data_IF_286395304357
#
_entry.id   IF_286395304357
#
_cell.length_a   1.000
_cell.length_b   1.000
_cell.length_c   1.000
_cell.angle_alpha   90.00
_cell.angle_beta   90.00
_cell.angle_gamma   90.00
#
_symmetry.space_group_name_H-M   'P 1'
#
loop_
_entity.id
_entity.type
_entity.pdbx_description
1 polymer ?
#
# COMPACT_ATOMS: atom_id res chain seq x y z
N UNK A 1 5.14 44.36 -14.30
CA UNK A 1 6.15 44.00 -15.44
C UNK A 1 5.57 42.11 -15.64
N UNK A 2 4.49 41.91 -16.12
CA UNK A 2 4.43 40.45 -16.25
C UNK A 2 5.39 39.74 -16.69
N UNK A 3 6.66 38.82 -16.21
CA UNK A 3 7.33 38.22 -17.06
C UNK A 3 7.06 37.14 -17.60
N UNK A 4 6.47 37.31 -19.13
CA UNK A 4 6.06 36.07 -20.02
C UNK A 4 7.32 35.04 -20.37
N UNK A 5 7.43 33.87 -19.00
CA UNK A 5 8.20 33.01 -19.23
C UNK A 5 7.74 31.85 -18.63
N UNK A 6 6.49 31.02 -18.47
CA UNK A 6 5.69 30.31 -18.22
C UNK A 6 5.70 29.53 -19.55
N UNK A 7 7.17 29.16 -20.86
CA UNK A 7 7.25 27.95 -21.19
C UNK A 7 6.73 26.83 -20.77
N UNK A 8 5.89 25.66 -21.06
CA UNK A 8 5.12 24.34 -21.16
C UNK A 8 6.60 23.25 -21.49
N UNK A 9 7.61 23.05 -20.95
CA UNK A 9 8.89 22.53 -21.09
C UNK A 9 8.52 20.88 -21.49
N UNK A 10 7.24 20.38 -20.93
CA UNK A 10 6.49 18.67 -21.18
C UNK A 10 5.26 18.72 -20.69
N UNK A 11 4.44 17.52 -21.17
CA UNK A 11 3.52 17.20 -20.41
C UNK A 11 3.35 15.33 -20.67
N UNK A 12 3.17 14.70 -19.61
CA UNK A 12 2.69 13.46 -19.75
C UNK A 12 1.16 13.41 -19.23
N UNK A 13 0.74 12.39 -19.85
CA UNK A 13 -0.92 11.89 -19.76
C UNK A 13 -0.89 10.53 -19.20
N UNK A 14 -1.78 10.59 -17.72
CA UNK A 14 -1.97 9.58 -17.27
C UNK A 14 -3.22 8.88 -17.70
N UNK A 15 -3.58 7.50 -17.30
CA UNK A 15 -4.57 6.75 -17.68
C UNK A 15 -5.83 7.27 -17.07
N UNK A 16 -5.64 8.45 -15.77
CA UNK A 16 -7.04 8.84 -14.85
C UNK A 16 -6.77 10.14 -14.94
N UNK A 17 -7.49 10.70 -14.01
CA UNK A 17 -7.36 12.19 -13.47
C UNK A 17 -6.15 12.00 -12.54
N UNK A 18 -5.39 13.05 -12.45
CA UNK A 18 -4.28 13.10 -11.46
C UNK A 18 -4.92 13.71 -10.16
N UNK A 19 -5.10 13.35 -9.02
CA UNK A 19 -5.76 13.86 -7.96
C UNK A 19 -4.94 14.57 -7.19
N UNK A 20 -3.71 14.54 -6.80
CA UNK A 20 -2.34 14.83 -5.59
C UNK A 20 -1.24 14.86 -6.78
N UNK A 21 -0.38 15.72 -6.06
CA UNK A 21 1.01 15.65 -6.46
C UNK A 21 2.10 15.94 -5.56
N UNK A 22 3.27 15.24 -5.18
CA UNK A 22 4.39 16.19 -4.29
C UNK A 22 5.73 15.75 -5.11
N UNK A 23 7.01 16.45 -4.49
CA UNK A 23 7.93 17.09 -4.96
C UNK A 23 8.67 16.89 -4.19
N UNK A 24 10.00 16.01 -4.62
CA UNK A 24 11.49 15.96 -4.25
C UNK A 24 12.32 17.09 -4.60
N UNK A 25 12.51 17.87 -3.91
CA UNK A 25 13.72 18.85 -4.52
C UNK A 25 15.40 18.17 -5.30
N UNK A 26 15.60 17.47 -3.64
CA UNK A 26 16.89 17.15 -3.78
C UNK A 26 17.04 15.67 -4.85
N UNK A 27 16.13 14.62 -4.95
CA UNK A 27 16.19 13.83 -6.10
C UNK A 27 15.83 14.08 -7.55
N UNK A 28 15.23 15.32 -7.99
CA UNK A 28 14.18 15.63 -8.76
C UNK A 28 13.34 14.81 -9.04
N UNK A 29 12.49 14.25 -7.97
CA UNK A 29 11.25 13.32 -8.61
C UNK A 29 10.11 13.72 -7.88
N UNK A 30 9.12 13.35 -8.92
CA UNK A 30 7.65 13.65 -8.73
C UNK A 30 6.87 12.68 -8.40
N UNK A 31 6.14 12.31 -7.08
CA UNK A 31 5.08 11.73 -6.98
C UNK A 31 3.96 11.81 -7.30
N UNK A 32 3.24 11.47 -8.38
CA UNK A 32 1.48 11.65 -8.88
C UNK A 32 0.59 10.40 -8.43
N UNK A 33 -0.25 10.97 -7.55
CA UNK A 33 -1.60 9.98 -7.22
C UNK A 33 -2.87 10.22 -8.40
N UNK A 34 -3.19 9.08 -8.62
CA UNK A 34 -4.10 9.02 -10.18
C UNK A 34 -5.43 8.76 -8.96
N UNK A 35 -7.08 8.69 -10.03
CA UNK A 35 -8.06 8.16 -9.31
C UNK A 35 -8.63 6.68 -9.29
N UNK A 36 -7.13 6.45 -9.98
CA UNK A 36 -7.93 4.75 -9.99
C UNK A 36 -7.04 3.80 -8.69
N UNK A 37 -6.51 4.55 -8.07
CA UNK A 37 -5.77 4.12 -6.82
C UNK A 37 -4.39 4.05 -7.06
N UNK A 38 -3.47 4.49 -8.49
CA UNK A 38 -1.87 4.15 -8.71
C UNK A 38 -1.48 5.40 -8.66
N UNK A 39 0.32 5.08 -8.39
CA UNK A 39 0.92 6.38 -7.55
C UNK A 39 1.72 6.45 -8.81
N UNK A 40 2.07 6.83 -9.84
CA UNK A 40 3.70 6.95 -10.57
C UNK A 40 4.60 8.06 -9.89
N UNK A 41 5.91 7.66 -10.01
CA UNK A 41 6.64 7.82 -9.79
C UNK A 41 7.53 8.90 -11.34
N UNK A 42 8.03 10.37 -11.29
CA UNK A 42 8.21 10.43 -12.26
C UNK A 42 9.39 11.15 -11.75
N UNK A 43 10.65 10.87 -12.73
CA UNK A 43 11.82 11.87 -12.75
C UNK A 43 11.41 12.98 -13.80
N UNK A 44 12.02 14.44 -12.97
CA UNK A 44 11.72 15.62 -13.89
C UNK A 44 13.15 15.77 -14.30
N UNK A 45 12.93 15.98 -15.22
CA UNK A 45 14.48 16.84 -16.09
C UNK A 45 14.74 18.24 -16.55
N UNK A 46 15.70 18.47 -16.57
CA UNK A 46 15.67 20.02 -17.36
C UNK A 46 14.44 20.89 -18.13
N UNK A 47 13.96 19.81 -19.02
CA UNK A 47 13.31 19.76 -20.19
C UNK A 47 12.64 18.45 -20.71
N UNK A 48 12.29 17.32 -19.80
CA UNK A 48 11.73 16.67 -19.58
C UNK A 48 10.77 15.79 -18.85
N UNK A 49 10.38 14.62 -18.65
CA UNK A 49 9.83 13.99 -17.56
C UNK A 49 9.73 12.54 -18.21
N UNK A 50 10.12 11.71 -17.22
CA UNK A 50 10.26 10.32 -17.11
C UNK A 50 9.92 9.34 -16.19
N UNK A 51 8.72 8.88 -16.68
CA UNK A 51 8.32 7.82 -15.73
C UNK A 51 9.23 6.16 -15.33
N UNK A 52 9.53 6.20 -14.10
CA UNK A 52 10.52 5.60 -13.55
C UNK A 52 9.51 4.31 -12.84
N UNK A 53 8.59 4.19 -11.95
CA UNK A 53 7.86 3.51 -11.45
C UNK A 53 6.56 3.72 -11.52
N UNK A 54 5.97 2.94 -11.09
CA UNK A 54 4.02 2.86 -10.92
C UNK A 54 3.73 1.86 -9.54
N UNK A 55 3.43 2.54 -8.41
CA UNK A 55 2.85 1.63 -7.32
C UNK A 55 1.60 1.56 -7.41
N UNK A 56 0.84 0.22 -7.22
CA UNK A 56 -0.09 -0.28 -7.14
C UNK A 56 -0.70 -0.57 -5.47
N UNK A 57 -1.79 -0.43 -5.17
CA UNK A 57 -1.68 -1.22 -3.97
C UNK A 57 -3.51 -0.47 -3.34
N UNK A 58 -3.80 0.96 -3.54
CA UNK A 58 -5.15 1.16 -3.39
C UNK A 58 -6.23 0.92 -3.95
N UNK A 59 -7.14 0.99 -3.90
CA UNK A 59 -8.49 0.34 -4.49
C UNK A 59 -9.45 1.73 -4.70
N UNK A 60 -8.98 2.64 -4.11
CA UNK A 60 -9.62 3.89 -4.22
C UNK A 60 -8.81 5.05 -4.91
N UNK A 61 -9.30 6.49 -5.23
CA UNK A 61 -8.79 7.15 -5.84
C UNK A 61 -7.86 7.69 -4.32
N UNK A 62 -6.53 8.28 -4.73
CA UNK A 62 -5.30 8.76 -4.20
C UNK A 62 -5.92 10.20 -3.83
N UNK A 63 -6.23 10.34 -2.24
CA UNK A 63 -6.97 11.89 -1.82
C UNK A 63 -5.19 12.63 -1.61
N UNK A 64 -4.48 11.71 -0.75
CA UNK A 64 -3.59 12.60 -0.51
C UNK A 64 -1.99 12.25 -0.46
N UNK A 65 -1.12 12.84 -0.86
CA UNK A 65 0.50 11.94 -0.86
C UNK A 65 1.20 12.88 0.16
N UNK A 66 2.09 11.90 0.90
CA UNK A 66 3.41 12.70 1.87
C UNK A 66 4.58 12.20 1.72
N UNK A 67 5.50 12.63 1.26
CA UNK A 67 6.87 12.15 0.77
C UNK A 67 7.93 12.53 2.12
N UNK A 68 8.81 11.81 2.75
CA UNK A 68 10.15 12.12 3.52
C UNK A 68 11.46 11.62 3.07
N UNK A 69 11.43 12.50 2.28
CA UNK A 69 13.10 12.59 1.55
C UNK A 69 14.25 11.73 2.74
N UNK A 70 14.53 11.78 3.96
CA UNK A 70 15.31 11.77 5.01
C UNK A 70 15.17 10.17 5.11
N UNK A 71 13.80 9.40 5.18
CA UNK A 71 13.50 7.67 5.32
C UNK A 71 13.49 7.53 3.54
N UNK A 72 12.98 8.16 3.12
CA UNK A 72 12.20 7.56 1.44
C UNK A 72 11.36 6.66 1.70
N UNK A 73 10.38 7.68 2.16
CA UNK A 73 9.13 6.66 2.75
C UNK A 73 8.17 8.02 1.91
N UNK A 74 7.33 6.83 1.76
CA UNK A 74 6.08 7.45 0.96
C UNK A 74 4.88 7.77 1.60
N UNK A 75 4.11 8.15 1.68
CA UNK A 75 2.29 8.02 2.47
C UNK A 75 1.62 8.06 1.41
N UNK A 76 0.68 7.36 1.26
CA UNK A 76 -0.90 7.83 0.52
C UNK A 76 -1.88 7.49 1.29
N UNK A 77 -2.86 8.45 0.69
CA UNK A 77 -3.97 7.94 1.61
C UNK A 77 -5.27 8.20 0.55
N UNK A 78 -6.14 7.09 0.61
CA UNK A 78 -7.25 7.01 -0.78
C UNK A 78 -8.33 6.98 -0.01
N UNK A 79 -9.08 7.01 -1.15
CA UNK A 79 -11.03 6.99 -0.62
C UNK A 79 -11.63 5.66 -0.63
N UNK A 80 -10.73 4.39 -0.50
CA UNK A 80 -10.75 2.88 0.19
C UNK A 80 -10.66 3.29 1.79
N UNK A 81 -10.21 4.14 2.34
CA UNK A 81 -10.32 4.68 3.79
C UNK A 81 -9.23 3.95 4.38
N UNK A 82 -8.27 3.47 3.35
CA UNK A 82 -6.29 3.17 3.70
C UNK A 82 -5.74 4.22 3.62
N UNK A 83 -4.73 3.71 4.61
CA UNK A 83 -3.14 4.63 4.31
C UNK A 83 -2.01 3.61 3.87
N UNK A 84 -1.39 4.11 3.25
CA UNK A 84 -0.18 2.63 2.50
C UNK A 84 1.08 3.79 2.50
N UNK A 85 2.05 3.01 3.16
CA UNK A 85 3.47 3.47 3.46
C UNK A 85 4.20 2.73 2.68
N UNK A 86 5.16 3.12 1.51
CA UNK A 86 5.87 2.90 1.11
C UNK A 86 6.93 2.83 1.19
N UNK A 87 7.67 2.00 1.25
CA UNK A 87 9.60 1.88 1.36
C UNK A 87 10.03 2.07 0.00
N UNK A 88 10.86 3.19 -0.37
CA UNK A 88 11.29 3.89 -2.02
C UNK A 88 12.76 3.54 -1.69
N UNK A 89 13.26 3.45 -0.42
CA UNK A 89 14.59 3.41 -0.22
C UNK A 89 15.17 2.03 -0.32
N UNK A 90 14.56 0.94 -1.02
CA UNK A 90 15.10 -0.21 -0.76
C UNK A 90 15.54 -0.93 0.33
N UNK A 91 15.60 -0.67 1.61
CA UNK A 91 15.50 -1.71 2.94
C UNK A 91 14.85 -2.30 3.28
N UNK A 92 14.00 -2.63 2.29
CA UNK A 92 13.07 -4.14 2.35
C UNK A 92 11.51 -3.94 1.76
N UNK A 93 11.34 -3.11 0.82
CA UNK A 93 10.39 -3.08 0.06
C UNK A 93 9.00 -3.36 0.49
N UNK A 94 9.02 -2.94 1.87
CA UNK A 94 7.84 -3.08 2.82
C UNK A 94 6.98 -1.88 2.63
N UNK A 95 5.69 -2.41 2.43
CA UNK A 95 4.16 -1.50 1.89
C UNK A 95 3.80 -2.09 3.78
N UNK A 96 3.26 -0.91 4.05
CA UNK A 96 2.66 -0.91 5.51
C UNK A 96 1.33 -0.51 5.58
N UNK A 97 -0.22 -0.70 5.45
CA UNK A 97 -1.29 -0.76 5.25
C UNK A 97 -1.57 -0.39 6.74
N UNK A 98 -2.23 0.63 7.10
CA UNK A 98 -2.66 1.41 8.37
C UNK A 98 -4.11 1.65 8.10
N UNK A 99 -5.04 0.21 8.90
CA UNK A 99 -6.12 0.89 8.55
C UNK A 99 -6.99 1.33 10.30
N UNK A 100 -8.10 2.01 9.88
CA UNK A 100 -8.45 2.76 11.11
C UNK A 100 -9.34 3.67 11.31
N UNK A 101 -9.81 4.30 9.58
CA UNK A 101 -10.44 5.04 8.87
C UNK A 101 -11.87 4.70 8.85
N UNK A 102 -12.97 5.35 8.89
CA UNK A 102 -14.74 4.54 8.79
C UNK A 102 -14.71 4.86 7.30
N UNK A 103 -13.91 6.21 7.07
CA UNK A 103 -14.51 6.68 5.34
C UNK A 103 -13.45 7.25 4.67
N UNK A 104 -12.77 8.01 3.51
CA UNK A 104 -12.01 8.31 3.09
C UNK A 104 -11.21 9.14 3.54
N UNK A 105 -9.76 8.74 3.46
CA UNK A 105 -8.63 9.92 3.46
C UNK A 105 -8.52 11.18 3.22
N UNK A 106 -8.84 12.21 3.56
CA UNK A 106 -8.58 13.50 2.89
C UNK A 106 -7.12 14.23 2.97
N UNK A 107 -6.65 13.98 4.19
CA UNK A 107 -5.06 14.41 4.17
C UNK A 107 -4.33 13.75 5.09
N UNK A 108 -2.99 14.19 4.69
CA UNK A 108 -1.83 13.39 5.41
C UNK A 108 -0.81 14.63 6.04
N UNK A 109 -0.13 14.29 7.07
CA UNK A 109 0.66 15.17 7.56
C UNK A 109 1.60 13.94 7.86
N UNK A 110 3.29 14.12 7.90
CA UNK A 110 4.18 13.03 8.36
C UNK A 110 5.30 14.32 9.35
N UNK A 111 4.57 13.94 10.78
CA UNK A 111 6.01 14.80 12.08
C UNK A 111 7.55 14.04 11.85
N UNK A 112 7.58 14.47 11.13
CA UNK A 112 9.53 14.02 10.82
C UNK A 112 10.22 13.99 12.67
N UNK A 113 9.98 14.87 13.40
CA UNK A 113 10.63 14.89 14.22
C UNK A 113 10.22 14.45 15.62
N UNK A 114 9.03 13.46 15.54
CA UNK A 114 8.24 12.66 16.77
C UNK A 114 7.93 11.34 15.77
N UNK A 115 8.50 11.67 14.52
CA UNK A 115 7.92 9.81 13.56
C UNK A 115 6.51 9.46 13.69
N UNK A 116 5.93 10.16 13.92
CA UNK A 116 4.35 10.54 13.94
C UNK A 116 3.77 11.00 12.27
N UNK A 117 2.73 10.13 12.10
CA UNK A 117 1.86 10.36 10.58
C UNK A 117 0.59 11.11 11.17
N UNK A 118 -0.07 12.20 10.91
CA UNK A 118 -0.99 12.48 11.40
C UNK A 118 -2.09 12.38 10.05
N UNK A 119 -3.33 11.63 10.14
CA UNK A 119 -4.43 11.56 9.24
C UNK A 119 -5.45 12.18 9.61
N UNK A 120 -6.24 12.71 8.40
CA UNK A 120 -7.78 13.57 8.54
C UNK A 120 -8.61 12.13 7.73
N UNK A 121 -9.97 11.82 8.31
CA UNK A 121 -10.68 11.21 7.21
C UNK A 121 -12.02 11.86 7.65
N UNK A 122 -13.06 11.70 6.47
CA UNK A 122 -14.30 12.47 6.23
C UNK A 122 -14.89 11.81 7.19
N UNK A 123 -14.92 10.68 7.77
CA UNK A 123 -15.79 10.53 9.32
C UNK A 123 -15.94 11.40 10.15
N UNK A 124 -14.85 12.51 10.07
CA UNK A 124 -14.73 13.64 10.68
C UNK A 124 -13.76 13.32 12.07
N UNK A 125 -12.78 12.18 11.73
CA UNK A 125 -11.72 11.99 12.68
C UNK A 125 -10.79 12.49 12.32
N UNK A 126 -10.13 12.35 13.08
CA UNK A 126 -8.01 12.19 13.29
C UNK A 126 -7.93 11.17 13.67
N UNK A 127 -6.79 10.55 13.13
CA UNK A 127 -5.67 9.20 13.34
C UNK A 127 -4.38 9.76 13.82
N UNK A 128 -3.52 9.44 15.14
CA UNK A 128 -2.16 9.73 15.27
C UNK A 128 -1.57 8.00 15.13
N UNK A 129 -0.78 8.22 14.03
CA UNK A 129 -0.06 6.85 13.98
C UNK A 129 1.37 7.14 14.85
N UNK A 130 2.10 6.04 15.56
CA UNK A 130 3.07 6.38 16.11
C UNK A 130 4.10 5.24 14.84
N UNK A 131 5.03 5.35 14.36
CA UNK A 131 5.80 5.36 12.89
C UNK A 131 7.36 4.64 13.56
N UNK A 132 7.30 4.76 15.48
CA UNK A 132 9.19 4.28 15.78
C UNK A 132 8.89 2.90 16.08
N UNK A 133 7.51 2.12 16.31
CA UNK A 133 7.69 0.79 16.76
C UNK A 133 8.15 -0.30 15.98
N UNK A 134 9.23 -0.43 15.99
CA UNK A 134 9.99 -2.19 15.18
C UNK A 134 8.96 -3.25 15.68
N UNK A 135 8.50 -2.81 14.01
CA UNK A 135 6.96 -3.82 13.88
C UNK A 135 7.38 -5.40 13.52
N UNK A 136 7.05 -6.15 14.29
CA UNK A 136 7.17 -7.67 13.88
C UNK A 136 6.66 -7.99 12.51
N UNK A 137 8.06 -8.26 12.15
CA UNK A 137 7.57 -8.81 10.77
C UNK A 137 6.41 -10.21 11.30
N UNK A 138 5.81 -10.49 10.59
CA UNK A 138 4.98 -11.82 10.42
C UNK A 138 6.08 -12.47 10.05
N UNK A 139 6.54 -13.55 10.83
CA UNK A 139 7.42 -14.67 10.72
C UNK A 139 7.36 -15.20 9.14
N UNK A 140 8.22 -15.11 7.96
CA UNK A 140 8.40 -15.23 7.15
C UNK A 140 7.95 -16.73 7.18
N UNK A 141 6.76 -17.04 6.73
CA UNK A 141 6.17 -18.03 6.68
C UNK A 141 7.07 -19.22 6.39
N UNK A 142 7.64 -20.01 7.09
CA UNK A 142 8.44 -21.09 6.77
C UNK A 142 7.20 -22.34 6.41
N UNK A 143 7.42 -22.65 5.05
CA UNK A 143 6.69 -23.60 4.63
C UNK A 143 7.36 -24.87 4.74
N UNK A 144 6.69 -25.09 6.16
CA UNK A 144 6.93 -26.23 6.71
C UNK A 144 5.55 -27.36 6.95
N UNK A 145 5.69 -28.40 6.21
CA UNK A 145 4.73 -29.48 6.49
C UNK A 145 4.59 -29.83 7.83
N UNK A 146 5.11 -29.11 8.72
CA UNK A 146 5.09 -29.77 10.03
C UNK A 146 4.42 -28.62 11.26
N UNK A 147 4.05 -29.30 12.18
CA UNK A 147 4.09 -28.52 13.44
C UNK A 147 5.23 -28.56 13.89
N UNK A 148 5.81 -26.97 14.30
CA UNK A 148 6.98 -26.90 15.17
C UNK A 148 6.17 -27.51 17.01
N UNK A 149 5.13 -27.76 17.23
CA UNK A 149 4.99 -27.95 18.74
C UNK A 149 4.85 -29.16 18.98
N UNK A 150 4.40 -30.41 17.91
CA UNK A 150 3.83 -31.84 18.27
C UNK A 150 4.37 -32.54 16.94
N UNK A 151 5.41 -32.05 15.93
CA UNK A 151 6.19 -33.10 14.89
C UNK A 151 5.15 -34.23 14.51
N UNK A 152 4.09 -33.67 13.97
CA UNK A 152 2.83 -34.16 13.30
C UNK A 152 3.02 -33.57 11.79
N UNK A 153 2.46 -34.47 10.61
CA UNK A 153 2.51 -33.52 9.77
C UNK A 153 1.75 -33.49 9.18
N UNK A 154 1.46 -31.85 9.02
CA UNK A 154 0.60 -31.19 8.38
C UNK A 154 -0.16 -31.74 7.40
N UNK A 155 -1.32 -32.92 7.43
CA UNK A 155 -1.28 -33.40 6.40
C UNK A 155 -3.26 -32.61 5.79
N UNK A 156 -2.67 -32.17 4.73
CA UNK A 156 -3.43 -31.73 3.30
C UNK A 156 -3.72 -33.35 2.43
N UNK A 157 -4.64 -34.70 3.15
CA UNK A 157 -4.93 -35.19 2.49
C UNK A 157 -6.11 -35.16 1.76
N UNK A 158 -5.73 -34.52 0.49
CA UNK A 158 -6.67 -34.27 -0.42
C UNK A 158 -7.20 -35.53 -1.03
N UNK A 159 -6.37 -36.45 -0.96
CA UNK A 159 -7.06 -38.19 -1.29
C UNK A 159 -8.08 -38.55 -0.49
N UNK A 160 -8.38 -38.39 1.00
CA UNK A 160 -9.31 -38.68 1.84
C UNK A 160 -10.71 -38.00 1.58
N UNK A 161 -10.50 -36.70 1.54
CA UNK A 161 -11.36 -35.56 1.15
C UNK A 161 -12.13 -36.09 -0.32
N UNK A 162 -11.58 -36.54 -1.33
CA UNK A 162 -12.16 -36.76 -3.00
C UNK A 162 -12.75 -38.44 -2.60
N UNK A 163 -12.95 -39.20 -1.80
CA UNK A 163 -13.05 -40.12 -1.64
C UNK A 163 -14.75 -40.51 -1.36
N UNK A 164 -14.38 -38.99 -0.33
CA UNK A 164 -15.95 -38.30 0.63
C UNK A 164 -17.29 -37.88 -0.03
N UNK A 165 -16.93 -37.54 -1.28
CA UNK A 165 -17.82 -36.80 -2.43
C UNK A 165 -18.76 -35.75 -1.81
N UNK A 166 -18.03 -34.91 -0.65
CA UNK A 166 -18.35 -33.30 -0.34
C UNK A 166 -18.02 -32.48 -0.95
N UNK A 167 -18.35 -31.88 -2.25
CA UNK A 167 -18.13 -30.95 -2.93
C UNK A 167 -19.64 -30.13 -3.17
N UNK A 168 -20.37 -29.77 -2.57
CA UNK A 168 -21.43 -28.28 -3.34
C UNK A 168 -20.22 -27.76 -4.66
N UNK A 169 -20.55 -27.84 -5.43
CA UNK A 169 -19.79 -27.38 -6.59
C UNK A 169 -20.07 -25.51 -6.61
N UNK A 170 -18.84 -24.69 -6.86
CA UNK A 170 -19.13 -24.02 -7.04
C UNK A 170 -17.78 -23.41 -8.15
N UNK A 171 -17.45 -23.32 -9.27
CA UNK A 171 -16.90 -22.81 -10.37
C UNK A 171 -17.26 -21.11 -10.82
N UNK A 172 -16.95 -20.25 -10.87
CA UNK A 172 -16.29 -20.07 -11.95
C UNK A 172 -14.95 -19.37 -11.56
N UNK A 173 -13.69 -19.79 -12.58
CA UNK A 173 -12.63 -19.00 -13.07
C UNK A 173 -12.99 -17.99 -13.62
N UNK A 174 -12.22 -16.70 -13.52
CA UNK A 174 -11.61 -15.85 -14.74
C UNK A 174 -10.74 -15.17 -14.41
N UNK A 175 -9.01 -15.56 -14.71
CA UNK A 175 -7.98 -14.99 -14.91
C UNK A 175 -7.78 -13.12 -14.75
N UNK A 176 -6.50 -12.96 -14.12
CA UNK A 176 -5.91 -11.53 -14.43
C UNK A 176 -5.37 -11.07 -13.07
N UNK A 177 -4.36 -11.17 -12.85
CA UNK A 177 -2.97 -11.08 -11.77
C UNK A 177 -3.51 -9.31 -10.60
N UNK A 178 -3.88 -9.91 -9.53
CA UNK A 178 -3.99 -9.44 -8.21
C UNK A 178 -3.50 -9.43 -7.23
N UNK A 179 -2.91 -8.27 -7.11
CA UNK A 179 -2.13 -8.72 -5.40
C UNK A 179 -2.96 -8.69 -4.61
N UNK A 180 -2.91 -9.64 -3.67
CA UNK A 180 -3.56 -10.37 -2.62
C UNK A 180 -3.81 -9.49 -1.25
N UNK A 181 -4.91 -9.13 -1.27
CA UNK A 181 -5.21 -8.28 0.13
C UNK A 181 -6.10 -9.19 1.33
N UNK A 182 -4.67 -10.37 1.79
CA UNK A 182 -5.36 -10.86 3.33
C UNK A 182 -6.45 -10.34 4.14
N UNK A 183 -7.46 -11.03 3.41
CA UNK A 183 -8.79 -10.88 4.70
C UNK A 183 -7.83 -11.91 5.59
N UNK A 184 -8.31 -11.14 6.86
CA UNK A 184 -8.24 -12.03 8.07
C UNK A 184 -9.15 -13.25 8.43
N UNK A 185 -9.28 -14.65 8.48
CA UNK A 185 -9.74 -15.16 9.39
C UNK A 185 -9.28 -15.54 10.94
N UNK A 186 -9.80 -15.75 11.17
CA UNK A 186 -9.60 -15.44 12.77
C UNK A 186 -9.51 -16.76 13.21
N UNK A 187 -8.24 -17.61 14.01
CA UNK A 187 -8.10 -18.48 14.03
C UNK A 187 -8.59 -18.38 15.72
N UNK A 188 -9.50 -19.01 16.49
CA UNK A 188 -9.71 -19.48 17.76
C UNK A 188 -8.36 -20.29 18.65
N UNK A 189 -8.14 -19.61 19.65
CA UNK A 189 -7.21 -20.56 20.38
C UNK A 189 -7.89 -22.59 20.50
N UNK A 190 -6.65 -23.32 20.39
CA UNK A 190 -6.56 -24.64 20.63
C UNK A 190 -6.29 -24.84 22.22
N UNK A 191 -7.88 -24.80 22.39
CA UNK A 191 -7.73 -24.96 23.99
C UNK A 191 -7.45 -26.19 24.20
N UNK A 192 -6.41 -26.60 24.87
CA UNK A 192 -6.32 -28.39 25.44
C UNK A 192 -6.84 -28.55 26.47
N UNK A 193 -7.48 -29.71 26.54
CA UNK A 193 -7.19 -30.70 27.31
C UNK A 193 -7.54 -32.32 26.89
#
# INVERSE_FOLDING_TARGET
>A
MCTRSGNMLGRHFFSSWASCLQYDLDTQHAFVGDYSGQITLLKLEQNSCSVITTLKGHEGSIACLWWDPIQRLLFSGASDNSIIMWDIGGRKGRTLLLQGHHDRVQSLCYLQLTRQLVSCSADGGIAVWNMDVSREEAPQWLESDSCQKCEQPFFWNIKQMWDTKTLGLRQEVWAGRLWEVQQQEVQLPCHGL
#
